data_IF_659899890169
#
_entry.id   IF_659899890169
#
_cell.length_a   1.000
_cell.length_b   1.000
_cell.length_c   1.000
_cell.angle_alpha   90.00
_cell.angle_beta   90.00
_cell.angle_gamma   90.00
#
_symmetry.space_group_name_H-M   'P 1'
#
loop_
_entity.id
_entity.type
_entity.pdbx_description
1 polymer ?
#
# COMPACT_ATOMS: atom_id res chain seq x y z
N UNK A 1 -47.93 -56.81 -7.98
CA UNK A 1 -46.34 -56.47 -9.17
C UNK A 1 -46.70 -54.88 -9.21
N UNK A 2 -46.15 -53.96 -8.98
CA UNK A 2 -44.96 -53.54 -8.31
C UNK A 2 -44.78 -52.50 -7.43
N UNK A 3 -44.12 -52.65 -6.28
CA UNK A 3 -43.45 -51.16 -5.93
C UNK A 3 -42.38 -50.38 -6.45
N UNK A 4 -42.32 -49.28 -5.85
CA UNK A 4 -40.93 -48.75 -5.88
C UNK A 4 -40.16 -48.28 -7.46
N UNK A 5 -40.59 -46.72 -7.59
CA UNK A 5 -39.61 -46.18 -8.19
C UNK A 5 -39.38 -44.88 -7.46
N UNK A 6 -37.79 -44.94 -6.63
CA UNK A 6 -36.99 -43.64 -5.81
C UNK A 6 -36.90 -42.81 -6.92
N UNK A 7 -37.33 -41.65 -6.23
CA UNK A 7 -37.12 -40.24 -6.77
C UNK A 7 -35.78 -39.99 -5.99
N UNK A 8 -34.93 -40.00 -5.98
CA UNK A 8 -33.21 -39.43 -5.89
C UNK A 8 -32.76 -38.99 -6.96
N UNK A 9 -33.10 -37.74 -7.00
CA UNK A 9 -32.32 -37.23 -8.24
C UNK A 9 -32.43 -35.63 -8.23
N UNK A 10 -33.19 -34.82 -7.39
CA UNK A 10 -33.00 -33.68 -7.34
C UNK A 10 -32.59 -32.50 -6.21
N UNK A 11 -31.60 -33.36 -5.51
CA UNK A 11 -30.98 -32.56 -4.58
C UNK A 11 -29.97 -31.88 -4.42
N UNK A 12 -29.22 -32.46 -5.89
CA UNK A 12 -27.41 -32.83 -6.35
C UNK A 12 -27.78 -31.46 -7.15
N UNK A 13 -28.70 -31.09 -7.65
CA UNK A 13 -28.28 -29.82 -8.79
C UNK A 13 -28.51 -28.65 -8.02
N UNK A 14 -28.98 -28.67 -6.96
CA UNK A 14 -29.87 -27.73 -6.21
C UNK A 14 -28.13 -26.61 -4.98
N UNK A 15 -27.28 -27.72 -5.19
CA UNK A 15 -26.33 -27.57 -4.32
C UNK A 15 -25.34 -27.09 -4.85
N UNK A 16 -25.44 -26.97 -6.35
CA UNK A 16 -23.95 -27.18 -7.82
C UNK A 16 -24.00 -25.15 -7.33
N UNK A 17 -25.49 -24.23 -7.25
CA UNK A 17 -25.30 -23.16 -8.01
C UNK A 17 -24.69 -22.33 -6.13
N UNK A 18 -25.31 -23.16 -5.38
CA UNK A 18 -24.97 -22.25 -3.97
C UNK A 18 -23.62 -22.88 -3.42
N UNK A 19 -22.94 -23.90 -4.02
CA UNK A 19 -21.36 -23.54 -4.17
C UNK A 19 -20.01 -22.89 -4.88
N UNK A 20 -21.08 -22.57 -6.03
CA UNK A 20 -20.45 -21.58 -7.22
C UNK A 20 -20.81 -20.04 -6.48
N UNK A 21 -22.18 -19.52 -5.95
CA UNK A 21 -22.23 -18.79 -5.49
C UNK A 21 -20.92 -18.18 -3.86
N UNK A 22 -20.91 -19.52 -3.49
CA UNK A 22 -19.86 -19.21 -2.32
C UNK A 22 -18.41 -19.00 -2.66
N UNK A 23 -18.39 -19.61 -3.77
CA UNK A 23 -16.54 -19.77 -4.25
C UNK A 23 -16.57 -18.01 -4.70
N UNK A 24 -17.07 -17.28 -4.79
CA UNK A 24 -17.28 -15.97 -5.67
C UNK A 24 -17.81 -14.85 -4.22
N UNK A 25 -17.99 -15.22 -3.20
CA UNK A 25 -17.99 -14.52 -1.88
C UNK A 25 -16.54 -14.17 -1.23
N UNK A 26 -15.54 -15.33 -2.12
CA UNK A 26 -14.45 -15.34 -0.96
C UNK A 26 -13.51 -14.13 -1.69
N UNK A 27 -13.67 -13.04 -3.10
CA UNK A 27 -13.34 -12.49 -3.48
C UNK A 27 -13.73 -11.30 -3.40
N UNK A 28 -14.45 -11.19 -2.22
CA UNK A 28 -14.72 -9.31 -1.87
C UNK A 28 -12.98 -9.18 -1.03
N UNK A 29 -12.43 -9.04 -1.95
CA UNK A 29 -11.03 -8.28 -1.64
C UNK A 29 -11.15 -7.18 -1.19
N UNK A 30 -10.87 -6.75 0.28
CA UNK A 30 -11.19 -5.32 0.98
C UNK A 30 -10.61 -4.54 -0.30
N UNK A 31 -11.89 -3.42 -0.83
CA UNK A 31 -12.07 -2.29 -1.32
C UNK A 31 -10.51 -1.55 -0.92
N UNK A 32 -9.95 -1.74 0.18
CA UNK A 32 -8.53 -0.81 0.66
C UNK A 32 -7.82 -2.24 0.73
N UNK A 33 -6.41 -2.24 0.02
CA UNK A 33 -5.31 -2.45 0.51
C UNK A 33 -4.45 -1.92 1.53
N UNK A 34 -4.19 -2.23 2.88
CA UNK A 34 -3.37 -2.06 3.65
C UNK A 34 -2.29 -1.93 3.57
N UNK A 35 -1.51 -0.89 4.44
CA UNK A 35 0.10 -0.69 3.74
C UNK A 35 1.06 -0.13 5.33
N UNK A 36 1.88 -0.55 5.69
CA UNK A 36 2.79 0.25 6.53
C UNK A 36 4.09 0.99 5.98
N UNK A 37 3.97 2.04 6.44
CA UNK A 37 4.98 3.28 6.47
C UNK A 37 5.37 3.91 7.62
N UNK A 38 6.99 3.46 6.84
CA UNK A 38 7.84 3.73 8.17
C UNK A 38 8.55 5.03 7.63
N UNK A 39 8.95 6.07 8.67
CA UNK A 39 9.80 6.93 8.21
C UNK A 39 11.16 7.09 9.08
N UNK A 40 12.14 7.01 8.62
CA UNK A 40 13.55 6.79 9.43
C UNK A 40 14.15 7.83 8.97
N UNK A 41 15.53 8.36 9.93
CA UNK A 41 16.17 9.66 9.93
C UNK A 41 17.76 8.84 9.64
N UNK A 42 17.78 8.09 8.90
CA UNK A 42 19.28 7.67 8.86
C UNK A 42 20.40 8.01 9.36
N UNK A 43 20.40 9.70 9.87
CA UNK A 43 22.00 10.45 9.73
C UNK A 43 21.24 10.85 10.69
N UNK A 44 20.49 11.28 11.92
CA UNK A 44 20.05 11.57 13.50
C UNK A 44 19.88 10.31 14.11
N UNK A 45 19.70 8.97 13.39
CA UNK A 45 19.81 7.55 14.13
C UNK A 45 18.81 7.31 15.26
N UNK A 46 17.60 8.19 14.75
CA UNK A 46 16.11 8.05 15.74
C UNK A 46 15.35 6.96 15.80
N UNK A 47 14.14 6.50 16.60
CA UNK A 47 13.80 5.35 16.50
C UNK A 47 12.58 5.71 14.81
N UNK A 48 12.53 4.94 14.22
CA UNK A 48 11.39 5.05 12.72
C UNK A 48 10.18 5.42 13.49
N UNK A 49 9.12 5.99 12.78
CA UNK A 49 8.06 6.26 12.91
C UNK A 49 6.88 5.37 11.98
N UNK A 50 6.19 4.44 12.48
CA UNK A 50 5.49 3.92 12.09
C UNK A 50 3.61 4.20 11.76
N UNK A 51 3.21 4.34 10.59
CA UNK A 51 1.59 4.60 10.44
C UNK A 51 1.46 3.59 9.53
N UNK A 52 0.27 3.33 9.39
CA UNK A 52 -1.16 3.08 9.11
C UNK A 52 -1.36 3.14 7.91
N UNK A 53 -1.48 2.91 6.52
CA UNK A 53 -2.61 3.61 5.61
C UNK A 53 -3.14 2.33 4.55
N UNK A 54 -3.75 2.62 4.29
CA UNK A 54 -4.16 1.78 2.94
C UNK A 54 -4.32 2.36 1.62
N UNK A 55 -4.39 2.01 0.57
CA UNK A 55 -4.80 2.42 -1.03
C UNK A 55 -5.57 1.71 -1.38
N UNK A 56 -6.85 2.14 -2.73
CA UNK A 56 -7.45 1.70 -3.17
C UNK A 56 -7.09 0.23 -4.07
N UNK A 57 -8.08 -0.05 -4.95
CA UNK A 57 -7.12 -1.18 -6.18
C UNK A 57 -6.35 -0.64 -6.56
N UNK A 58 -5.12 -0.75 -7.16
CA UNK A 58 -4.37 0.34 -8.28
C UNK A 58 -3.97 1.32 -7.63
N UNK A 59 -4.08 1.67 -6.41
CA UNK A 59 -3.81 3.39 -6.14
C UNK A 59 -2.60 3.33 -5.71
N UNK A 60 -2.24 4.63 -6.15
CA UNK A 60 -0.68 4.86 -5.67
C UNK A 60 -0.18 5.12 -4.19
N UNK A 61 1.41 5.37 -4.42
CA UNK A 61 1.57 5.55 -2.69
C UNK A 61 1.43 6.85 -2.25
N UNK A 62 1.61 7.60 -3.27
CA UNK A 62 1.39 9.18 -3.17
C UNK A 62 -0.11 9.65 -1.78
N UNK A 63 -1.03 8.47 -2.85
CA UNK A 63 -2.84 8.26 -2.18
C UNK A 63 -2.70 7.74 -0.81
N UNK A 64 -1.72 7.43 -0.55
CA UNK A 64 -1.65 6.60 1.20
C UNK A 64 -1.23 7.42 1.59
N UNK A 65 -0.19 8.32 1.39
CA UNK A 65 0.86 9.44 2.34
C UNK A 65 -0.26 10.18 2.35
N UNK A 66 -1.03 10.82 1.31
CA UNK A 66 -2.25 12.06 1.80
C UNK A 66 -3.05 11.66 2.66
N UNK A 67 -3.63 10.35 2.84
CA UNK A 67 -4.98 10.03 3.70
C UNK A 67 -4.16 10.09 4.98
N UNK A 68 -2.85 9.70 5.10
CA UNK A 68 -2.33 9.48 6.18
C UNK A 68 -1.79 10.78 6.78
N UNK A 69 -1.65 11.80 6.38
CA UNK A 69 -1.37 13.58 6.34
C UNK A 69 -2.74 14.00 6.74
N UNK A 70 -3.96 13.07 6.55
CA UNK A 70 -5.34 13.42 7.00
C UNK A 70 -5.77 13.10 8.02
N UNK A 71 -5.38 11.96 8.44
CA UNK A 71 -5.75 11.32 9.41
C UNK A 71 -4.63 11.43 10.58
N UNK A 72 -3.70 11.80 10.43
CA UNK A 72 -2.80 11.83 11.40
C UNK A 72 -1.74 13.42 11.14
N UNK A 73 -1.86 14.61 12.39
CA UNK A 73 -0.86 15.06 12.44
C UNK A 73 0.48 15.15 12.50
N UNK A 74 0.93 13.87 12.91
CA UNK A 74 2.56 13.69 13.29
C UNK A 74 3.21 13.02 12.05
N UNK A 75 1.88 13.16 11.27
CA UNK A 75 2.83 12.54 9.34
C UNK A 75 2.46 14.08 8.72
N UNK A 76 3.22 14.50 7.87
CA UNK A 76 3.36 15.64 7.11
C UNK A 76 4.21 15.31 5.87
N UNK A 77 3.73 15.83 4.64
CA UNK A 77 5.01 15.70 4.00
C UNK A 77 5.07 16.86 3.08
N UNK A 78 5.46 17.05 2.14
CA UNK A 78 5.63 18.31 0.67
C UNK A 78 6.24 17.55 -0.32
N UNK A 79 5.30 17.71 -1.44
CA UNK A 79 5.61 16.93 -3.06
C UNK A 79 6.13 18.22 -3.55
N UNK A 80 7.07 18.01 -4.90
CA UNK A 80 7.38 19.68 -5.67
C UNK A 80 7.04 18.52 -7.27
N UNK A 81 6.00 19.15 -7.28
CA UNK A 81 5.98 18.42 -9.40
C UNK A 81 7.21 18.41 -9.73
N UNK A 82 7.62 17.87 -10.48
CA UNK A 82 8.55 17.89 -11.70
C UNK A 82 7.62 17.38 -13.09
N UNK A 83 8.03 18.17 -14.28
CA UNK A 83 7.70 18.07 -15.48
C UNK A 83 7.76 16.47 -16.16
N UNK A 84 8.95 16.07 -16.01
CA UNK A 84 9.72 14.66 -16.72
C UNK A 84 9.62 13.25 -15.27
N UNK A 85 9.17 13.88 -14.10
CA UNK A 85 8.99 12.36 -13.24
C UNK A 85 8.04 12.46 -12.40
N UNK A 86 7.20 13.39 -12.42
CA UNK A 86 6.14 13.80 -11.35
C UNK A 86 6.57 14.15 -9.86
N UNK A 87 5.84 13.96 -8.71
CA UNK A 87 6.09 14.29 -7.72
C UNK A 87 7.08 13.69 -7.02
N UNK A 88 7.75 14.65 -7.11
CA UNK A 88 9.31 14.66 -6.07
C UNK A 88 8.73 14.99 -4.24
N UNK A 89 9.26 14.08 -3.68
CA UNK A 89 9.08 13.79 -2.16
C UNK A 89 10.35 14.76 -1.92
N UNK A 90 9.86 15.92 -0.77
CA UNK A 90 10.74 16.90 -1.07
C UNK A 90 11.28 16.69 0.68
N UNK A 91 10.66 16.42 1.70
CA UNK A 91 9.92 16.53 2.83
C UNK A 91 9.10 15.94 3.64
N UNK A 92 9.87 15.31 4.63
CA UNK A 92 8.66 14.69 5.30
C UNK A 92 9.04 14.72 7.02
N UNK A 93 7.86 15.02 7.68
CA UNK A 93 8.07 15.92 9.29
C UNK A 93 8.88 17.02 9.45
N UNK A 94 9.24 17.65 8.12
CA UNK A 94 9.55 19.08 8.39
C UNK A 94 11.03 18.93 8.34
N UNK A 95 11.73 17.78 7.79
CA UNK A 95 12.89 17.82 7.45
C UNK A 95 12.84 17.08 5.89
N UNK A 96 13.74 18.71 5.26
CA UNK A 96 13.51 18.57 3.75
C UNK A 96 15.40 17.61 3.24
N UNK A 97 15.18 17.85 2.08
CA UNK A 97 16.39 17.15 1.11
C UNK A 97 17.00 18.71 0.95
N UNK A 98 18.38 18.43 1.15
CA UNK A 98 19.35 19.30 0.81
C UNK A 98 20.41 18.98 -0.84
N UNK A 99 20.32 19.75 -1.41
CA UNK A 99 21.44 19.05 -2.81
C UNK A 99 22.89 19.48 -2.49
N UNK A 100 23.12 20.72 -1.38
CA UNK A 100 24.14 21.30 -0.94
C UNK A 100 25.29 20.20 0.21
N UNK A 101 24.06 19.33 0.69
CA UNK A 101 24.59 18.48 1.90
C UNK A 101 24.37 17.40 1.24
N UNK A 102 23.69 16.71 0.07
CA UNK A 102 23.60 16.02 -0.34
C UNK A 102 22.72 15.20 0.33
N UNK A 103 21.51 15.14 0.80
CA UNK A 103 20.48 15.09 1.86
C UNK A 103 19.24 14.45 0.35
N UNK A 104 18.61 13.32 1.05
CA UNK A 104 17.25 13.24 -0.31
C UNK A 104 16.10 12.05 0.58
N UNK A 105 14.87 11.63 0.43
CA UNK A 105 14.15 10.82 0.78
C UNK A 105 14.35 9.81 -0.02
N UNK A 106 15.56 8.78 0.35
CA UNK A 106 14.87 7.34 -0.24
C UNK A 106 13.52 6.59 -0.25
N UNK A 107 12.98 6.02 -1.41
CA UNK A 107 12.07 5.19 -0.88
C UNK A 107 12.75 3.52 -1.13
N UNK A 108 12.02 2.73 0.07
CA UNK A 108 12.44 1.47 -0.11
C UNK A 108 11.31 0.83 0.30
N UNK A 109 11.25 -0.53 -0.38
CA UNK A 109 9.96 -1.66 0.27
C UNK A 109 11.21 -2.53 1.17
N UNK A 110 10.80 -2.74 2.76
CA UNK A 110 11.26 -3.39 3.39
C UNK A 110 12.04 -4.32 3.04
N UNK A 111 13.21 -5.01 3.72
CA UNK A 111 14.05 -4.39 4.22
C UNK A 111 15.00 -3.01 3.95
N UNK A 112 15.17 -3.15 2.59
CA UNK A 112 16.39 -1.99 2.60
C UNK A 112 16.47 -1.90 0.72
N UNK A 113 14.90 -2.91 -0.19
CA UNK A 113 14.88 -2.51 -1.57
C UNK A 113 14.54 -1.26 -1.80
N UNK A 114 15.43 -0.63 -2.62
CA UNK A 114 14.97 0.89 -3.36
C UNK A 114 13.73 0.26 -4.68
N UNK A 115 13.28 1.50 -4.25
CA UNK A 115 11.95 1.18 -5.50
C UNK A 115 12.43 1.60 -7.04
N UNK A 116 11.74 1.24 -7.99
CA UNK A 116 11.66 1.77 -9.07
C UNK A 116 11.44 2.69 -9.58
N UNK A 117 9.95 3.15 -8.61
CA UNK A 117 9.16 4.15 -9.11
C UNK A 117 9.37 5.60 -7.85
N UNK A 118 8.69 6.46 -8.37
CA UNK A 118 8.43 7.75 -7.62
C UNK A 118 6.93 7.44 -6.71
N UNK A 119 6.86 8.37 -5.27
CA UNK A 119 5.55 8.26 -4.89
C UNK A 119 4.42 8.50 -5.81
N UNK A 120 4.31 9.13 -6.96
CA UNK A 120 2.89 9.05 -7.67
C UNK A 120 2.90 7.75 -8.87
N UNK A 121 3.63 7.10 -8.84
CA UNK A 121 3.21 6.16 -9.19
C UNK A 121 3.77 4.75 -9.49
N UNK A 122 4.47 4.57 -7.86
CA UNK A 122 4.59 3.52 -7.19
C UNK A 122 3.33 2.98 -7.21
N UNK A 123 2.68 1.51 -6.80
CA UNK A 123 1.59 1.18 -6.34
C UNK A 123 1.93 -0.17 -5.17
N UNK A 124 1.67 0.65 -4.02
CA UNK A 124 2.13 -0.86 -2.97
C UNK A 124 1.10 -2.23 -3.38
N UNK A 125 1.81 -3.26 -2.67
CA UNK A 125 1.27 -4.33 -2.95
C UNK A 125 0.65 -4.46 -1.46
N UNK A 126 -0.38 -5.77 -1.29
CA UNK A 126 -1.62 -5.94 0.13
C UNK A 126 -0.30 -6.30 1.20
N UNK A 127 -0.61 -5.45 2.33
CA UNK A 127 0.49 -5.45 3.61
C UNK A 127 1.92 -5.48 3.37
N UNK A 128 2.51 -4.35 1.99
CA UNK A 128 3.65 -4.44 1.89
C UNK A 128 4.10 -3.39 3.22
N UNK A 129 5.21 -3.17 3.16
CA UNK A 129 5.91 -2.09 4.14
C UNK A 129 6.43 -1.33 3.29
N UNK A 130 6.81 -0.03 3.37
CA UNK A 130 7.17 0.91 2.81
C UNK A 130 7.54 1.92 3.74
N UNK A 131 9.38 2.30 3.12
CA UNK A 131 9.75 2.99 4.08
C UNK A 131 10.18 4.26 3.58
N UNK A 132 10.24 5.66 3.93
CA UNK A 132 10.71 6.90 3.55
C UNK A 132 12.16 6.95 4.53
N UNK A 133 13.11 6.57 3.73
CA UNK A 133 14.60 7.46 4.52
C UNK A 133 14.96 8.07 4.46
N UNK A 134 15.38 8.94 5.53
CA UNK A 134 16.22 10.30 5.13
C UNK A 134 17.67 9.97 5.13
N UNK A 135 18.76 10.54 3.91
CA UNK A 135 19.94 9.91 4.10
C UNK A 135 20.62 10.41 3.35
N UNK A 136 22.06 10.45 3.39
CA UNK A 136 22.99 10.82 2.08
C UNK A 136 23.16 10.18 0.73
N UNK A 137 23.71 10.88 -0.51
CA UNK A 137 24.33 10.35 -1.59
C UNK A 137 25.43 10.84 -1.59
N UNK A 138 26.42 10.48 -2.44
CA UNK A 138 28.34 10.33 -2.54
C UNK A 138 27.74 11.12 -3.94
#
# INVERSE_FOLDING_TARGET
>A
MALAVTMILSTVLLLVPALLVQAESSEARSKWSPIQLSVENAIESTPPLIFKGSVPYRGVLLGAMLRIQQENSNFRFETRDDINYGPYLVSVNGVAGNDTAHTYWQLLRYPNMPLDRGVGCYIPGENEHIILRFTTWD
#
